data_IF_031035644933
#
_entry.id   IF_031035644933
#
_cell.length_a   1.000
_cell.length_b   1.000
_cell.length_c   1.000
_cell.angle_alpha   90.00
_cell.angle_beta   90.00
_cell.angle_gamma   90.00
#
_symmetry.space_group_name_H-M   'P 1'
#
loop_
_entity.id
_entity.type
_entity.pdbx_description
1 polymer ?
#
# COMPACT_ATOMS: atom_id res chain seq x y z
N UNK A 1 -24.96 2.48 -1.08
CA UNK A 1 -23.48 3.81 -0.80
C UNK A 1 -23.48 3.00 0.60
N UNK A 2 -22.80 1.58 0.10
CA UNK A 2 -22.08 1.30 1.22
C UNK A 2 -20.66 0.98 0.48
N UNK A 3 -20.42 1.26 -0.53
CA UNK A 3 -19.33 0.65 -1.39
C UNK A 3 -18.12 1.51 -0.82
N UNK A 4 -18.41 2.98 -0.72
CA UNK A 4 -17.67 4.06 -0.87
C UNK A 4 -17.22 4.24 0.41
N UNK A 5 -17.93 4.16 1.69
CA UNK A 5 -17.74 4.21 2.88
C UNK A 5 -16.58 3.06 3.09
N UNK A 6 -17.05 1.66 2.53
CA UNK A 6 -15.98 0.18 2.86
C UNK A 6 -14.47 0.54 2.02
N UNK A 7 -14.35 1.21 1.05
CA UNK A 7 -13.49 1.85 0.00
C UNK A 7 -12.46 2.41 0.78
N UNK A 8 -12.85 3.43 1.90
CA UNK A 8 -12.26 4.74 2.80
C UNK A 8 -11.71 3.76 3.68
N UNK A 9 -12.58 3.32 3.82
CA UNK A 9 -11.59 2.43 5.12
C UNK A 9 -10.99 1.21 4.75
N UNK A 10 -11.38 0.31 3.50
CA UNK A 10 -10.19 -0.66 3.33
C UNK A 10 -8.69 0.59 2.54
N UNK A 11 -8.92 1.69 2.26
CA UNK A 11 -7.90 2.46 1.77
C UNK A 11 -7.16 2.75 2.52
N UNK A 12 -7.59 3.43 3.89
CA UNK A 12 -6.98 3.75 4.88
C UNK A 12 -6.55 2.58 5.69
N UNK A 13 -7.04 1.48 5.96
CA UNK A 13 -6.09 0.57 6.29
C UNK A 13 -5.25 0.01 5.70
N UNK A 14 -4.81 -0.25 4.51
CA UNK A 14 -3.69 -0.24 3.27
C UNK A 14 -2.66 0.68 3.81
N UNK A 15 -3.11 2.00 4.28
CA UNK A 15 -2.42 3.25 4.09
C UNK A 15 -1.38 3.04 6.01
N UNK A 16 -2.31 2.65 6.62
CA UNK A 16 -1.89 2.34 8.02
C UNK A 16 -1.08 1.06 7.85
N UNK A 17 -1.12 0.15 7.05
CA UNK A 17 -0.01 -1.03 7.24
C UNK A 17 1.23 -0.46 6.02
N UNK A 18 1.16 0.19 5.42
CA UNK A 18 2.46 0.80 4.79
C UNK A 18 3.28 1.91 5.60
N UNK A 19 2.08 2.43 6.56
CA UNK A 19 2.96 3.76 7.26
C UNK A 19 3.66 2.92 8.54
N UNK A 20 3.57 1.48 9.03
CA UNK A 20 3.79 0.88 9.95
C UNK A 20 5.49 0.41 9.09
N UNK A 21 5.27 -0.34 8.25
CA UNK A 21 6.47 -1.08 7.49
C UNK A 21 7.40 0.84 7.12
N UNK A 22 7.14 1.49 6.74
CA UNK A 22 7.64 2.99 7.00
C UNK A 22 8.52 3.73 7.66
N UNK A 23 7.58 3.32 9.65
CA UNK A 23 8.20 3.79 10.41
C UNK A 23 9.23 2.55 11.01
N UNK A 24 8.84 1.32 10.52
CA UNK A 24 9.82 0.47 11.68
C UNK A 24 11.25 0.76 10.91
N UNK A 25 12.37 1.02 11.81
CA UNK A 25 13.87 0.73 12.23
C UNK A 25 14.42 -0.15 11.49
N UNK A 26 14.15 -1.73 11.72
CA UNK A 26 14.61 -2.69 10.81
C UNK A 26 14.46 -2.71 9.51
N UNK A 27 13.60 -2.11 8.75
CA UNK A 27 13.14 -2.41 7.84
C UNK A 27 14.40 -1.38 6.64
N UNK A 28 15.24 -1.89 5.91
CA UNK A 28 16.04 -0.95 4.24
C UNK A 28 15.68 0.20 4.29
N UNK A 29 16.41 1.13 4.25
CA UNK A 29 16.17 2.55 3.64
C UNK A 29 15.24 2.55 2.44
N UNK A 30 15.80 1.71 1.49
CA UNK A 30 15.12 2.00 0.10
C UNK A 30 13.89 1.26 -0.41
N UNK A 31 13.50 0.28 0.93
CA UNK A 31 12.19 -0.17 0.70
C UNK A 31 11.34 1.03 1.41
N UNK A 32 11.57 1.24 2.79
CA UNK A 32 11.27 2.73 3.52
C UNK A 32 10.60 3.46 2.06
N UNK A 33 11.78 4.04 1.40
CA UNK A 33 11.53 5.02 0.17
C UNK A 33 10.15 4.78 -0.31
N UNK A 34 10.67 3.67 -1.13
CA UNK A 34 8.85 3.13 -2.11
C UNK A 34 7.88 3.13 -1.31
N UNK A 35 7.89 2.19 -0.58
CA UNK A 35 6.68 2.30 0.55
C UNK A 35 6.20 4.15 0.88
N UNK A 36 6.92 4.53 1.59
CA UNK A 36 6.59 6.19 1.41
C UNK A 36 6.13 7.04 0.29
N UNK A 37 6.85 6.64 -0.55
CA UNK A 37 6.54 6.68 -2.13
C UNK A 37 4.54 6.64 -2.56
N UNK A 38 4.69 5.85 -2.34
CA UNK A 38 3.19 4.59 -2.56
C UNK A 38 2.40 5.17 -2.13
N UNK A 39 2.40 5.76 -0.23
CA UNK A 39 1.49 6.32 0.54
C UNK A 39 0.99 7.60 0.18
N UNK A 40 1.96 8.59 -0.33
CA UNK A 40 2.10 9.49 -1.06
C UNK A 40 0.81 9.60 -2.23
N UNK A 41 1.29 8.96 -2.90
CA UNK A 41 0.46 8.47 -4.60
C UNK A 41 -1.05 8.04 -3.96
N UNK A 42 -1.17 7.11 -2.91
CA UNK A 42 -2.32 6.97 -2.28
C UNK A 42 -3.04 8.25 -1.55
N UNK A 43 -2.41 8.98 -1.42
CA UNK A 43 -2.96 10.03 -0.32
C UNK A 43 -3.36 11.12 -1.59
N UNK A 44 -3.00 10.89 -2.82
CA UNK A 44 -3.26 12.39 -4.04
C UNK A 44 -4.82 11.63 -4.51
N UNK A 45 -5.50 13.35 -4.42
CA UNK A 45 -6.83 12.90 -4.43
C UNK A 45 -7.35 13.31 -6.02
N UNK A 46 -6.22 13.47 -7.00
CA UNK A 46 -6.48 13.70 -8.50
C UNK A 46 -7.20 12.54 -9.01
N UNK A 47 -6.85 11.09 -8.54
CA UNK A 47 -7.74 9.88 -9.20
C UNK A 47 -8.77 9.63 -8.17
N UNK A 48 -9.44 8.30 -8.67
CA UNK A 48 -10.74 7.71 -7.97
C UNK A 48 -10.06 6.91 -6.79
N UNK A 49 -10.59 6.35 -5.86
CA UNK A 49 -9.26 5.22 -5.09
C UNK A 49 -9.44 4.03 -5.36
N UNK A 50 -10.06 3.52 -6.57
CA UNK A 50 -10.60 2.21 -7.15
C UNK A 50 -8.53 2.11 -8.22
N UNK A 51 -8.55 3.31 -9.05
CA UNK A 51 -7.52 3.71 -9.54
C UNK A 51 -6.08 3.70 -8.86
N UNK A 52 -6.04 4.57 -7.51
CA UNK A 52 -4.93 4.48 -6.99
C UNK A 52 -4.56 3.61 -6.34
N UNK A 53 -5.55 2.40 -5.99
CA UNK A 53 -5.39 1.61 -5.36
C UNK A 53 -4.45 0.63 -6.36
N UNK A 54 -5.57 0.04 -7.76
CA UNK A 54 -4.76 -0.84 -8.92
C UNK A 54 -3.50 0.32 -9.32
N UNK A 55 -2.88 1.01 -9.22
CA UNK A 55 -1.73 1.72 -9.25
C UNK A 55 -0.41 1.42 -8.27
N UNK A 56 -0.96 1.49 -7.28
CA UNK A 56 -0.41 1.08 -5.93
C UNK A 56 0.31 -0.28 -5.73
N UNK A 57 -1.15 -1.31 -6.21
CA UNK A 57 -0.94 -2.61 -6.65
C UNK A 57 0.44 -3.28 -7.37
N UNK A 58 0.28 -2.52 -8.65
CA UNK A 58 1.33 -2.71 -9.70
C UNK A 58 2.80 -2.59 -9.14
N UNK A 59 2.70 -1.11 -8.37
CA UNK A 59 4.30 -0.54 -8.19
C UNK A 59 4.94 -1.55 -6.88
N UNK A 60 3.58 -2.05 -6.03
CA UNK A 60 3.93 -3.11 -4.84
C UNK A 60 4.60 -4.38 -5.41
N UNK A 61 4.02 -4.79 -6.37
CA UNK A 61 4.41 -6.08 -7.09
C UNK A 61 5.84 -5.90 -7.39
N UNK A 62 6.61 -5.30 -8.13
CA UNK A 62 7.78 -4.50 -8.25
C UNK A 62 8.91 -4.23 -6.71
N UNK A 63 8.19 -3.51 -6.17
CA UNK A 63 8.49 -3.00 -4.90
C UNK A 63 9.19 -5.03 -4.35
N UNK A 64 8.32 -5.58 -4.23
CA UNK A 64 7.93 -7.34 -3.58
C UNK A 64 9.26 -7.64 -4.57
N UNK A 65 9.95 -7.76 -5.51
CA UNK A 65 11.34 -8.41 -6.27
C UNK A 65 12.39 -7.60 -5.59
N UNK A 66 11.86 -7.29 -4.45
CA UNK A 66 13.69 -6.20 -4.10
C UNK A 66 14.57 -7.80 -3.35
N UNK A 67 15.89 -7.83 -3.75
CA UNK A 67 16.89 -8.83 -3.09
C UNK A 67 16.39 -8.72 -1.69
N UNK A 68 16.56 -7.65 -1.49
CA UNK A 68 17.11 -7.24 0.02
C UNK A 68 15.54 -7.05 0.94
N UNK A 69 14.29 -7.85 0.27
CA UNK A 69 13.16 -7.65 0.76
C UNK A 69 13.07 -8.70 1.67
N UNK A 70 12.87 -8.30 3.53
CA UNK A 70 12.63 -8.55 4.56
C UNK A 70 11.35 -9.34 4.25
N UNK A 71 10.92 -10.85 4.96
CA UNK A 71 9.80 -11.46 4.83
C UNK A 71 8.85 -11.14 5.76
N UNK A 72 9.30 -10.36 6.47
CA UNK A 72 8.05 -9.62 7.47
C UNK A 72 8.00 -8.79 6.77
N UNK A 73 8.34 -7.60 5.95
CA UNK A 73 7.96 -6.78 4.88
C UNK A 73 6.70 -7.70 4.07
N UNK A 74 6.95 -8.60 3.42
CA UNK A 74 6.24 -9.09 2.22
C UNK A 74 5.09 -9.83 2.53
N UNK A 75 4.82 -10.34 3.79
CA UNK A 75 3.70 -10.43 4.40
C UNK A 75 2.70 -9.27 4.70
N UNK A 76 3.70 -8.02 5.35
CA UNK A 76 2.66 -6.94 5.50
C UNK A 76 1.81 -6.17 4.21
N UNK A 77 3.32 -6.30 2.99
CA UNK A 77 2.76 -5.89 1.69
C UNK A 77 1.72 -6.76 1.11
N UNK A 78 1.66 -7.86 1.14
CA UNK A 78 0.25 -9.08 0.92
C UNK A 78 -0.86 -8.28 1.76
N UNK A 79 -0.88 -8.25 3.28
CA UNK A 79 -1.75 -7.76 3.91
C UNK A 79 -2.81 -6.50 3.33
N UNK A 80 -1.63 -5.26 2.73
CA UNK A 80 -1.65 -4.64 2.30
C UNK A 80 -2.62 -4.37 0.78
N UNK A 81 -2.08 -5.05 -0.03
CA UNK A 81 -2.36 -5.24 -1.23
C UNK A 81 -3.66 -6.10 -0.70
N UNK A 82 -4.51 -6.94 -0.35
CA UNK A 82 -5.01 -7.67 0.06
C UNK A 82 -6.76 -6.81 0.35
N UNK A 83 -6.18 -5.70 1.23
CA UNK A 83 -7.10 -4.36 1.50
C UNK A 83 -7.03 -3.65 0.51
N UNK A 84 -6.37 -3.23 -0.48
CA UNK A 84 -5.99 -2.35 -1.60
C UNK A 84 -7.38 -3.26 -3.05
N UNK A 85 -7.09 -4.09 -3.24
CA UNK A 85 -8.00 -5.01 -3.91
C UNK A 85 -9.53 -5.83 -3.29
N UNK A 86 -9.58 -5.16 -1.85
CA UNK A 86 -11.40 -4.97 -1.97
C UNK A 86 -11.70 -3.80 -2.54
N UNK A 87 -11.38 -2.97 -2.75
CA UNK A 87 -11.55 -1.77 -3.20
C UNK A 87 -12.15 -1.33 -4.57
N UNK A 88 -13.50 -1.22 -5.05
CA UNK A 88 -14.28 -1.58 -6.20
C UNK A 88 -14.76 -0.04 -6.64
N UNK A 89 -15.07 -0.14 -7.72
CA UNK A 89 -16.10 0.90 -8.47
C UNK A 89 -17.54 0.66 -8.13
#
# INVERSE_FOLDING_TARGET
MVDDKQNKESMKEAIDTLNQIASNNSTPKTIKKSIADLIVDLSNEEYSLSVRAANTISLLDDVTQDPNMPSYVRTQLWQAVSKLESIRE
#
